data_IF_701511596666
#
_entry.id   IF_701511596666
#
_cell.length_a   1.000
_cell.length_b   1.000
_cell.length_c   1.000
_cell.angle_alpha   90.00
_cell.angle_beta   90.00
_cell.angle_gamma   90.00
#
_symmetry.space_group_name_H-M   'P 1'
#
loop_
_entity.id
_entity.type
_entity.pdbx_description
1 polymer ?
#
# COMPACT_ATOMS: atom_id res chain seq x y z
N UNK A 1 -18.93 14.29 -26.60
CA UNK A 1 -19.93 12.84 -26.80
C UNK A 1 -21.50 13.59 -26.45
N UNK A 2 -22.26 13.04 -27.69
CA UNK A 2 -23.75 13.44 -27.50
C UNK A 2 -24.41 12.68 -26.41
N UNK A 3 -25.43 13.64 -26.02
CA UNK A 3 -26.13 13.38 -24.49
C UNK A 3 -27.59 11.97 -25.68
N UNK A 4 -27.72 10.72 -24.92
CA UNK A 4 -28.74 9.67 -25.23
C UNK A 4 -28.15 9.16 -26.18
N UNK A 5 -26.62 8.59 -26.08
CA UNK A 5 -26.23 7.55 -26.65
C UNK A 5 -26.06 6.40 -26.23
N UNK A 6 -26.37 5.87 -24.95
CA UNK A 6 -26.64 4.91 -24.32
C UNK A 6 -27.97 4.40 -24.06
N UNK A 7 -28.36 3.18 -25.10
CA UNK A 7 -29.52 3.03 -24.73
C UNK A 7 -29.53 1.43 -23.10
N UNK A 8 -28.44 0.83 -23.36
CA UNK A 8 -28.74 0.13 -22.19
C UNK A 8 -27.58 0.25 -20.99
N UNK A 9 -28.08 0.40 -20.21
CA UNK A 9 -26.87 -0.25 -18.69
C UNK A 9 -27.32 -1.94 -17.85
N UNK A 10 -26.67 -2.33 -17.72
CA UNK A 10 -27.11 -4.20 -16.99
C UNK A 10 -25.64 -4.22 -16.26
N UNK A 11 -25.70 -4.25 -14.98
CA UNK A 11 -25.51 -4.69 -13.94
C UNK A 11 -25.16 -6.15 -13.50
N UNK A 12 -24.30 -7.13 -13.99
CA UNK A 12 -24.10 -8.69 -13.95
C UNK A 12 -23.39 -8.85 -12.50
N UNK A 13 -23.83 -9.77 -11.99
CA UNK A 13 -23.89 -10.27 -10.84
C UNK A 13 -23.29 -11.54 -10.69
N UNK A 14 -22.09 -12.15 -9.78
CA UNK A 14 -21.75 -13.82 -10.33
C UNK A 14 -22.08 -13.97 -11.69
N UNK A 15 -21.65 -13.54 -12.36
CA UNK A 15 -21.68 -13.75 -14.06
C UNK A 15 -23.13 -14.25 -14.71
N UNK A 16 -24.04 -14.70 -13.33
CA UNK A 16 -25.39 -15.43 -14.30
C UNK A 16 -26.40 -14.37 -14.06
N UNK A 17 -26.54 -13.50 -12.66
CA UNK A 17 -27.59 -12.57 -12.40
C UNK A 17 -27.63 -11.31 -13.40
N UNK A 18 -27.99 -10.72 -14.37
CA UNK A 18 -28.40 -9.44 -14.97
C UNK A 18 -29.31 -8.81 -14.69
N UNK A 19 -29.01 -7.41 -14.07
CA UNK A 19 -29.76 -6.41 -13.57
C UNK A 19 -29.94 -5.47 -14.34
N UNK A 20 -30.86 -5.15 -14.91
CA UNK A 20 -31.61 -3.98 -15.90
C UNK A 20 -31.12 -2.38 -14.69
N UNK A 21 -30.07 -2.01 -14.97
CA UNK A 21 -30.27 -0.13 -14.58
C UNK A 21 -31.29 0.82 -15.17
N UNK A 22 -31.65 1.47 -14.03
CA UNK A 22 -32.35 2.75 -14.31
C UNK A 22 -32.05 3.72 -14.24
N UNK A 23 -32.30 4.59 -15.72
CA UNK A 23 -31.58 6.41 -15.44
C UNK A 23 -32.54 6.94 -14.27
N UNK A 24 -32.13 7.12 -13.43
CA UNK A 24 -32.22 8.25 -12.65
C UNK A 24 -32.08 9.76 -12.23
N UNK A 25 -30.74 10.02 -13.00
CA UNK A 25 -30.87 11.57 -13.16
C UNK A 25 -29.77 11.70 -14.36
N UNK A 26 -29.62 13.01 -15.01
CA UNK A 26 -28.72 13.54 -15.77
C UNK A 26 -28.01 15.00 -15.10
N UNK A 27 -26.88 15.15 -15.23
CA UNK A 27 -26.77 16.80 -14.93
C UNK A 27 -25.93 16.61 -16.35
N UNK A 28 -25.14 18.25 -16.56
CA UNK A 28 -24.14 18.89 -17.56
C UNK A 28 -23.42 17.73 -18.72
N UNK A 29 -22.94 16.83 -17.78
CA UNK A 29 -21.77 15.81 -17.90
C UNK A 29 -21.62 14.47 -17.74
N UNK A 30 -22.70 13.96 -17.57
CA UNK A 30 -23.21 12.43 -16.92
C UNK A 30 -24.45 12.06 -16.64
N UNK A 31 -24.45 10.70 -17.16
CA UNK A 31 -26.40 9.91 -17.02
C UNK A 31 -25.52 9.33 -15.79
N UNK A 32 -26.92 9.47 -14.83
CA UNK A 32 -26.79 8.14 -13.76
C UNK A 32 -27.57 7.04 -13.80
N UNK A 33 -26.87 5.86 -13.76
CA UNK A 33 -27.88 4.59 -13.42
C UNK A 33 -28.19 4.05 -12.38
N UNK A 34 -29.08 3.74 -11.98
CA UNK A 34 -29.55 3.05 -10.53
C UNK A 34 -29.84 1.53 -10.81
N UNK A 35 -29.54 0.43 -9.77
CA UNK A 35 -29.86 -0.45 -9.52
C UNK A 35 -29.76 -1.06 -8.08
N UNK A 36 -30.33 -1.93 -7.66
CA UNK A 36 -30.35 -2.72 -5.99
C UNK A 36 -30.24 -3.74 -5.99
N UNK A 37 -29.11 -4.31 -5.34
CA UNK A 37 -29.09 -5.58 -5.35
C UNK A 37 -29.27 -6.44 -3.78
N UNK A 38 -29.57 -7.58 -3.72
CA UNK A 38 -30.14 -7.88 -2.79
C UNK A 38 -28.39 -8.87 -1.87
N UNK A 39 -27.91 -7.99 -1.34
CA UNK A 39 -26.26 -9.21 -0.27
C UNK A 39 -26.66 -10.11 0.51
N UNK A 40 -26.32 -11.31 0.39
CA UNK A 40 -25.88 -12.73 1.04
C UNK A 40 -25.29 -12.34 2.01
N UNK A 41 -24.44 -12.94 2.88
CA UNK A 41 -23.29 -13.07 3.74
C UNK A 41 -21.93 -13.97 2.40
N UNK A 42 -22.21 -13.78 1.94
CA UNK A 42 -21.46 -14.08 0.72
C UNK A 42 -20.60 -12.83 -0.31
N UNK A 43 -19.50 -13.19 -0.43
CA UNK A 43 -18.64 -12.29 -1.09
C UNK A 43 -19.28 -12.01 -2.60
N UNK A 44 -19.53 -10.97 -3.16
CA UNK A 44 -20.03 -11.19 -4.79
C UNK A 44 -19.34 -10.24 -5.76
N UNK A 45 -19.10 -11.11 -6.87
CA UNK A 45 -18.52 -10.30 -8.16
C UNK A 45 -19.06 -9.42 -8.70
N UNK A 46 -19.05 -8.43 -9.71
CA UNK A 46 -19.79 -7.52 -10.84
C UNK A 46 -19.10 -6.92 -11.22
N UNK A 47 -19.91 -6.75 -12.97
CA UNK A 47 -19.44 -5.71 -13.57
C UNK A 47 -20.42 -4.77 -14.40
N UNK A 48 -20.02 -4.07 -15.52
CA UNK A 48 -21.27 -3.65 -16.10
C UNK A 48 -21.07 -3.54 -17.36
N UNK A 49 -22.41 -3.37 -18.07
CA UNK A 49 -22.67 -4.14 -19.84
C UNK A 49 -22.99 -2.54 -19.96
N UNK A 50 -22.38 -1.81 -20.84
CA UNK A 50 -23.12 -0.91 -21.56
C UNK A 50 -23.63 -0.76 -23.14
N UNK A 51 -24.52 -0.81 -23.16
CA UNK A 51 -25.13 -0.96 -24.68
C UNK A 51 -25.25 0.54 -25.53
N UNK A 52 -24.69 0.76 -26.49
CA UNK A 52 -25.13 1.88 -27.43
C UNK A 52 -25.08 1.62 -29.13
N UNK A 53 -26.07 1.43 -29.48
CA UNK A 53 -26.46 1.06 -30.73
C UNK A 53 -26.21 -0.96 -30.94
N UNK A 54 -24.94 -1.10 -31.79
CA UNK A 54 -24.61 -2.30 -32.13
C UNK A 54 -23.29 -2.88 -31.29
N UNK A 55 -23.29 -1.83 -30.62
CA UNK A 55 -21.54 -1.60 -29.72
C UNK A 55 -22.13 -2.08 -28.34
N UNK A 56 -21.47 -3.27 -27.52
CA UNK A 56 -21.42 -3.75 -25.94
C UNK A 56 -20.26 -3.09 -25.36
N UNK A 57 -19.53 -2.39 -24.40
CA UNK A 57 -18.63 -2.39 -23.72
C UNK A 57 -19.05 -2.88 -22.49
N UNK A 58 -17.82 -3.13 -21.98
CA UNK A 58 -17.63 -3.99 -20.77
C UNK A 58 -17.02 -2.77 -19.59
N UNK A 59 -17.30 -2.49 -17.99
CA UNK A 59 -16.91 -1.74 -17.23
C UNK A 59 -16.46 -2.71 -15.63
N UNK A 60 -15.08 -2.79 -15.71
CA UNK A 60 -14.90 -3.12 -14.39
C UNK A 60 -13.59 -2.17 -13.96
N UNK A 61 -13.26 -2.77 -12.93
CA UNK A 61 -11.64 -2.27 -11.89
C UNK A 61 -10.72 -2.03 -12.74
N UNK A 62 -10.73 -2.40 -14.11
CA UNK A 62 -9.67 -1.63 -14.80
C UNK A 62 -9.89 -0.68 -15.50
N UNK A 63 -11.52 -0.44 -15.75
CA UNK A 63 -12.06 0.82 -16.53
C UNK A 63 -13.01 -0.11 -17.78
N UNK A 64 -13.43 0.83 -18.71
CA UNK A 64 -13.99 0.30 -19.79
C UNK A 64 -13.16 -0.74 -21.01
N UNK A 65 -14.16 -2.19 -21.38
CA UNK A 65 -12.78 -2.83 -22.21
C UNK A 65 -14.27 -3.16 -23.31
N UNK A 66 -12.99 -4.41 -23.73
CA UNK A 66 -14.51 -5.18 -24.89
C UNK A 66 -14.12 -6.93 -24.89
N UNK A 67 -14.07 -7.11 -23.43
CA UNK A 67 -14.30 -8.78 -22.88
C UNK A 67 -14.14 -8.45 -21.40
N UNK A 68 -15.05 -9.23 -20.71
CA UNK A 68 -15.04 -9.58 -19.83
C UNK A 68 -13.68 -10.83 -18.96
N UNK A 69 -12.77 -10.59 -18.46
CA UNK A 69 -12.24 -11.33 -17.49
C UNK A 69 -12.63 -11.08 -15.76
N UNK A 70 -12.61 -12.40 -15.27
CA UNK A 70 -13.27 -12.22 -13.74
C UNK A 70 -12.23 -11.89 -12.81
N UNK A 71 -11.14 -11.53 -12.98
CA UNK A 71 -9.99 -11.55 -12.16
C UNK A 71 -10.40 -9.77 -11.97
N UNK A 72 -11.02 -8.92 -13.13
CA UNK A 72 -10.78 -7.71 -13.02
C UNK A 72 -12.14 -7.08 -12.36
N UNK A 73 -13.01 -7.94 -12.19
CA UNK A 73 -14.92 -7.88 -11.80
C UNK A 73 -14.34 -6.64 -10.41
N UNK A 74 -15.59 -6.16 -10.32
CA UNK A 74 -15.97 -5.64 -8.93
C UNK A 74 -15.67 -6.28 -8.01
N UNK A 75 -15.64 -6.30 -6.76
CA UNK A 75 -16.17 -7.21 -5.77
C UNK A 75 -16.60 -6.23 -4.48
N UNK A 76 -18.08 -7.09 -4.10
CA UNK A 76 -18.17 -6.63 -2.52
C UNK A 76 -18.20 -7.61 -1.42
N UNK A 77 -17.59 -7.14 -0.84
CA UNK A 77 -17.65 -8.36 0.80
C UNK A 77 -18.95 -7.66 1.85
N UNK A 78 -19.92 -8.55 1.78
CA UNK A 78 -20.71 -8.33 3.02
C UNK A 78 -19.76 -8.35 4.46
N UNK A 79 -20.36 -7.33 5.37
CA UNK A 79 -19.61 -7.04 6.33
C UNK A 79 -18.55 -7.06 6.48
N UNK A 80 -17.26 -6.76 5.70
CA UNK A 80 -16.66 -5.62 5.61
C UNK A 80 -16.49 -4.62 6.31
N UNK A 81 -16.27 -4.38 7.49
CA UNK A 81 -15.54 -3.43 8.40
C UNK A 81 -14.48 -2.92 8.61
N UNK A 82 -14.04 -1.61 8.17
CA UNK A 82 -12.94 -0.91 8.17
C UNK A 82 -12.83 -0.54 9.63
N UNK A 83 -12.06 -1.04 10.83
CA UNK A 83 -11.96 -0.56 12.18
C UNK A 83 -12.34 0.92 12.11
N UNK A 84 -12.87 1.28 13.48
CA UNK A 84 -13.25 2.60 13.62
C UNK A 84 -11.79 3.38 13.62
N UNK A 85 -10.84 2.74 14.71
CA UNK A 85 -9.59 3.40 14.89
C UNK A 85 -8.45 3.99 13.46
N UNK A 86 -8.84 3.28 12.17
CA UNK A 86 -8.19 3.47 11.17
C UNK A 86 -9.21 4.63 10.40
N UNK A 87 -10.23 4.88 10.31
CA UNK A 87 -11.19 5.76 9.86
C UNK A 87 -10.54 6.90 10.52
N UNK A 88 -9.86 7.75 9.85
CA UNK A 88 -9.32 9.22 9.55
C UNK A 88 -7.85 9.25 10.59
N UNK A 89 -7.29 8.03 10.62
CA UNK A 89 -6.27 7.73 11.62
C UNK A 89 -4.72 8.33 10.57
N UNK A 90 -3.84 9.10 11.09
CA UNK A 90 -2.70 9.68 10.36
C UNK A 90 -1.42 8.48 10.78
N UNK A 91 -1.14 8.17 9.47
CA UNK A 91 -0.22 7.08 9.32
C UNK A 91 1.07 7.87 9.11
N UNK A 92 2.10 7.72 10.00
CA UNK A 92 3.79 8.25 9.62
C UNK A 92 4.26 6.89 9.18
N UNK A 93 4.92 6.99 7.95
CA UNK A 93 5.73 5.98 7.12
C UNK A 93 7.29 6.10 7.86
N UNK A 94 8.05 5.63 8.18
CA UNK A 94 9.43 5.60 9.06
C UNK A 94 10.53 4.78 7.55
N UNK A 95 11.21 5.59 7.57
CA UNK A 95 12.47 5.14 6.78
C UNK A 95 13.66 4.72 8.10
N UNK A 96 13.94 3.66 8.70
CA UNK A 96 14.30 3.35 10.00
C UNK A 96 15.65 4.07 10.22
N UNK A 97 16.74 3.51 9.15
CA UNK A 97 18.04 4.32 8.75
C UNK A 97 18.45 5.38 8.97
N UNK A 98 17.12 6.73 8.41
CA UNK A 98 16.64 7.88 8.23
C UNK A 98 16.25 8.49 9.39
N UNK A 99 15.20 8.28 10.57
CA UNK A 99 14.59 8.57 10.86
C UNK A 99 15.46 8.87 12.41
N UNK A 100 16.45 8.72 13.56
CA UNK A 100 17.11 8.96 14.14
C UNK A 100 17.82 7.57 14.93
N UNK A 101 18.75 7.85 15.47
CA UNK A 101 19.98 7.24 15.56
C UNK A 101 19.98 7.03 17.19
N UNK A 102 19.39 5.79 17.83
CA UNK A 102 19.54 6.20 19.25
C UNK A 102 20.02 4.49 19.64
N UNK A 103 21.12 3.45 19.25
CA UNK A 103 22.32 3.46 20.14
C UNK A 103 23.07 3.03 18.79
N UNK A 104 23.77 3.66 19.01
CA UNK A 104 25.63 3.79 17.97
C UNK A 104 26.27 2.67 18.14
N UNK A 105 25.50 1.56 19.02
CA UNK A 105 26.74 0.77 18.76
C UNK A 105 26.19 -0.15 17.53
N UNK A 106 25.07 0.04 17.06
CA UNK A 106 24.38 -1.35 16.26
C UNK A 106 24.82 -0.56 14.94
N UNK A 107 25.40 0.43 14.50
CA UNK A 107 25.88 1.30 13.55
C UNK A 107 26.40 0.11 12.85
N UNK A 108 25.89 0.35 11.27
CA UNK A 108 26.86 -0.12 10.21
C UNK A 108 27.73 0.14 10.36
N UNK A 109 29.41 -0.22 10.37
CA UNK A 109 29.96 -0.13 9.75
C UNK A 109 30.92 0.04 8.33
N UNK A 110 32.20 1.69 7.62
CA UNK A 110 32.67 1.20 6.90
C UNK A 110 32.82 0.04 6.06
N UNK A 111 32.45 -0.50 5.05
CA UNK A 111 33.20 -1.93 4.10
C UNK A 111 32.96 -2.99 5.19
N UNK A 112 31.91 -2.95 5.70
CA UNK A 112 31.16 -4.25 7.08
C UNK A 112 30.99 -5.17 6.29
N UNK A 113 30.18 -5.05 5.25
CA UNK A 113 29.71 -5.52 3.92
C UNK A 113 29.43 -4.82 2.78
N UNK A 114 29.36 -5.78 1.30
CA UNK A 114 29.62 -5.70 0.36
C UNK A 114 27.75 -5.77 -0.38
N UNK A 115 27.55 -4.37 -1.08
CA UNK A 115 26.12 -5.07 -1.72
C UNK A 115 25.98 -4.00 -2.80
N UNK A 116 25.60 -4.59 -3.95
CA UNK A 116 25.84 -3.69 -5.27
C UNK A 116 27.18 -3.86 -5.72
N UNK A 117 28.58 -5.03 -6.03
CA UNK A 117 29.74 -4.31 -5.80
C UNK A 117 30.19 -3.63 -5.15
N UNK A 118 30.07 -2.88 -3.91
CA UNK A 118 30.85 -1.91 -3.13
C UNK A 118 30.57 -1.95 -1.55
N UNK A 119 31.46 -1.62 -1.04
CA UNK A 119 31.35 -1.74 0.63
C UNK A 119 30.11 -0.78 1.20
N UNK A 120 29.92 -0.93 2.11
CA UNK A 120 29.03 0.05 2.72
C UNK A 120 29.36 0.85 3.30
N UNK A 121 29.16 2.14 3.61
CA UNK A 121 29.44 3.83 4.26
C UNK A 121 28.55 3.45 5.07
N UNK A 122 29.37 4.18 6.16
CA UNK A 122 29.20 4.50 7.69
C UNK A 122 28.79 6.44 7.34
N UNK A 123 27.84 7.18 7.17
CA UNK A 123 27.64 7.96 7.07
C UNK A 123 27.64 8.87 8.57
N UNK A 124 28.94 9.53 9.08
CA UNK A 124 28.89 10.39 10.01
C UNK A 124 28.36 11.66 10.53
N UNK A 125 28.15 12.69 9.38
CA UNK A 125 27.33 13.70 9.48
C UNK A 125 25.63 13.31 8.91
N UNK A 126 24.88 13.25 9.81
CA UNK A 126 23.57 13.11 9.81
C UNK A 126 22.67 13.98 8.58
N UNK A 127 23.46 15.44 8.24
CA UNK A 127 22.64 16.26 7.93
C UNK A 127 23.17 16.40 6.56
N UNK A 128 24.35 15.39 6.12
CA UNK A 128 24.88 15.42 4.50
C UNK A 128 23.42 15.09 3.58
N UNK A 129 23.85 15.73 2.44
CA UNK A 129 22.51 14.73 1.19
C UNK A 129 23.27 13.77 0.96
N UNK A 130 22.28 12.48 0.75
CA UNK A 130 22.51 11.61 0.14
C UNK A 130 23.59 11.26 -1.16
N UNK A 131 24.21 10.48 -1.65
CA UNK A 131 24.99 10.38 -2.67
C UNK A 131 23.64 9.69 -3.36
N UNK A 132 24.13 9.51 -4.97
CA UNK A 132 23.14 9.46 -6.05
C UNK A 132 22.81 7.91 -5.84
N UNK A 133 23.95 6.85 -5.72
CA UNK A 133 23.83 5.35 -4.90
C UNK A 133 23.89 5.39 -3.79
N UNK A 134 23.12 6.30 -3.01
CA UNK A 134 22.65 5.90 -1.17
C UNK A 134 22.06 5.23 -0.62
N UNK A 135 22.08 3.67 -1.27
CA UNK A 135 21.72 2.49 -0.78
C UNK A 135 22.62 2.27 0.20
N UNK A 136 24.15 2.10 -0.11
CA UNK A 136 24.83 2.03 0.51
C UNK A 136 25.44 2.41 1.70
N UNK A 137 24.80 4.34 2.20
CA UNK A 137 24.76 4.64 2.81
C UNK A 137 24.02 4.64 3.84
N UNK A 138 24.79 4.32 5.11
CA UNK A 138 24.14 4.29 6.46
C UNK A 138 24.27 5.52 7.48
N UNK A 139 22.96 5.70 7.85
CA UNK A 139 23.10 6.81 8.54
C UNK A 139 23.23 6.24 10.34
N UNK A 140 22.16 5.54 10.45
CA UNK A 140 22.59 4.57 11.86
C UNK A 140 21.15 4.79 12.46
N UNK A 141 20.33 5.10 11.67
CA UNK A 141 18.76 5.15 12.55
C UNK A 141 18.12 4.31 12.93
N UNK A 142 17.82 3.39 14.10
CA UNK A 142 17.41 2.44 14.66
C UNK A 142 15.76 2.45 15.59
N UNK A 143 15.59 1.30 15.86
CA UNK A 143 14.29 1.20 16.55
C UNK A 143 14.39 1.86 18.22
N UNK A 144 15.42 1.83 18.51
CA UNK A 144 15.44 2.90 19.84
C UNK A 144 15.72 3.70 19.53
N UNK A 145 15.90 4.50 18.20
CA UNK A 145 15.76 5.85 17.70
C UNK A 145 14.50 6.25 17.87
N UNK A 146 13.55 5.27 17.44
CA UNK A 146 12.26 5.48 17.28
C UNK A 146 11.16 5.42 18.33
N UNK A 147 11.62 4.53 19.40
CA UNK A 147 11.29 4.82 20.46
C UNK A 147 11.18 5.79 21.56
N UNK A 148 12.54 6.67 21.00
CA UNK A 148 13.06 7.84 21.47
C UNK A 148 12.37 9.08 20.81
N UNK A 149 11.63 8.97 19.83
CA UNK A 149 11.07 9.94 19.55
C UNK A 149 9.63 9.81 19.05
N UNK A 150 8.64 8.80 19.84
CA UNK A 150 7.66 8.78 20.04
C UNK A 150 6.68 9.88 20.62
N UNK A 151 7.33 10.62 21.42
CA UNK A 151 6.14 12.12 22.04
C UNK A 151 6.74 12.98 21.01
N UNK A 152 7.32 13.01 20.23
CA UNK A 152 7.46 13.71 19.24
C UNK A 152 6.18 13.19 18.42
N UNK A 153 5.94 12.18 17.61
CA UNK A 153 5.41 11.03 16.81
C UNK A 153 3.46 11.59 17.71
N UNK A 154 3.81 11.53 18.74
CA UNK A 154 2.50 11.68 19.42
C UNK A 154 2.57 13.52 19.29
N UNK A 155 2.86 14.18 19.79
CA UNK A 155 2.58 15.46 19.46
C UNK A 155 2.56 16.31 18.20
N UNK A 156 2.66 15.45 16.89
CA UNK A 156 2.44 15.60 15.59
C UNK A 156 0.91 15.21 15.81
N UNK A 157 0.54 14.04 16.28
CA UNK A 157 -1.23 13.72 16.39
C UNK A 157 -0.95 12.12 15.10
N UNK A 158 0.40 11.55 15.77
CA UNK A 158 0.52 10.13 13.97
C UNK A 158 -0.06 9.30 15.58
N UNK A 159 -1.30 9.01 14.81
CA UNK A 159 -2.27 7.54 15.52
C UNK A 159 -1.64 6.38 14.82
N UNK A 160 -0.61 6.02 14.15
CA UNK A 160 -0.23 4.83 13.38
C UNK A 160 1.50 4.96 13.03
N UNK A 161 2.28 4.28 13.04
CA UNK A 161 3.67 4.27 12.56
C UNK A 161 3.49 2.99 11.52
N UNK A 162 4.01 3.23 10.49
CA UNK A 162 4.18 2.32 9.11
C UNK A 162 5.98 2.23 8.98
N UNK A 163 6.19 1.08 9.72
CA UNK A 163 7.57 0.92 9.12
C UNK A 163 7.71 0.74 7.50
N UNK A 164 9.13 1.28 7.07
CA UNK A 164 9.52 0.06 6.10
C UNK A 164 10.90 -0.82 6.58
N UNK A 165 10.37 -1.32 5.61
CA UNK A 165 11.07 -3.24 6.45
C UNK A 165 12.09 -3.17 6.79
N UNK A 166 12.56 -4.10 8.39
CA UNK A 166 13.30 -3.93 9.24
C UNK A 166 13.70 -5.36 9.18
N UNK A 167 13.26 -6.28 8.60
CA UNK A 167 14.04 -7.64 8.71
C UNK A 167 15.39 -7.68 7.71
N UNK A 168 16.41 -8.70 8.60
CA UNK A 168 18.11 -8.91 7.54
C UNK A 168 17.85 -8.43 6.18
N UNK A 169 18.55 -7.80 5.65
CA UNK A 169 18.63 -6.84 4.49
C UNK A 169 20.37 -6.47 4.34
N UNK A 170 20.88 -6.26 2.91
CA UNK A 170 21.89 -5.79 2.96
C UNK A 170 22.32 -4.30 2.70
N UNK A 171 20.76 -3.92 2.13
CA UNK A 171 20.89 -2.37 2.04
C UNK A 171 20.22 -1.79 3.50
N UNK A 172 20.18 0.09 2.95
CA UNK A 172 19.38 0.67 3.95
C UNK A 172 18.02 1.27 3.94
N UNK A 173 17.43 0.34 3.02
CA UNK A 173 16.04 0.67 2.95
C UNK A 173 15.54 -0.70 3.15
N UNK A 174 16.06 -1.88 3.57
CA UNK A 174 15.84 -3.18 3.77
C UNK A 174 14.81 -3.85 2.85
N UNK A 175 14.54 -3.27 1.63
CA UNK A 175 13.28 -3.87 0.53
C UNK A 175 13.52 -5.28 -0.09
N UNK A 176 15.19 -5.70 0.12
CA UNK A 176 15.56 -6.61 -1.10
C UNK A 176 16.11 -8.16 0.58
N UNK A 177 15.03 -8.20 1.52
CA UNK A 177 14.47 -8.88 2.70
C UNK A 177 15.55 -10.41 2.07
N UNK A 178 16.36 -10.42 3.13
CA UNK A 178 17.36 -12.02 3.05
C UNK A 178 16.36 -13.07 3.90
N UNK A 179 16.46 -12.24 5.21
CA UNK A 179 15.44 -13.14 5.86
C UNK A 179 13.92 -12.48 7.04
N UNK A 180 13.13 -13.26 6.61
CA UNK A 180 11.61 -12.67 7.59
C UNK A 180 11.75 -12.82 8.97
N UNK A 181 12.45 -14.00 9.36
CA UNK A 181 12.26 -14.42 11.04
C UNK A 181 13.23 -13.51 12.00
N UNK A 182 14.09 -12.51 11.26
CA UNK A 182 15.19 -11.95 12.06
C UNK A 182 15.04 -10.45 11.49
N UNK A 183 14.50 -9.35 12.86
CA UNK A 183 14.90 -7.90 12.74
C UNK A 183 16.24 -7.88 12.51
N UNK A 184 16.53 -7.01 11.27
CA UNK A 184 17.91 -6.49 11.45
C UNK A 184 18.90 -5.86 12.47
N UNK A 185 19.96 -6.89 12.82
CA UNK A 185 20.71 -6.61 14.31
C UNK A 185 21.08 -4.84 14.16
N UNK A 186 20.70 -4.14 12.74
CA UNK A 186 21.67 -2.89 12.87
C UNK A 186 20.09 -1.83 13.17
N UNK A 187 19.08 -2.81 13.13
CA UNK A 187 17.70 -1.97 13.61
C UNK A 187 17.41 -2.21 14.72
N UNK A 188 18.03 -3.44 15.54
CA UNK A 188 17.00 -4.26 16.75
C UNK A 188 18.64 -4.85 17.35
N UNK A 189 18.24 -4.11 19.00
CA UNK A 189 19.49 -4.63 19.53
C UNK A 189 19.19 -6.22 19.72
N UNK A 190 20.27 -7.40 19.64
CA UNK A 190 20.08 -8.72 20.08
C UNK A 190 20.54 -8.90 21.79
N UNK A 191 19.19 -8.92 22.46
CA UNK A 191 19.30 -8.91 23.96
C UNK A 191 19.22 -10.42 24.45
N UNK A 192 18.75 -11.31 23.66
CA UNK A 192 18.83 -12.81 24.10
C UNK A 192 19.36 -13.65 22.76
N UNK A 193 19.96 -13.91 22.77
CA UNK A 193 20.39 -14.87 21.66
C UNK A 193 20.60 -16.43 22.52
N UNK A 194 19.35 -17.05 21.95
CA UNK A 194 18.95 -18.38 22.00
C UNK A 194 19.49 -19.32 21.14
N UNK A 195 20.75 -19.07 20.25
CA UNK A 195 21.64 -19.78 19.76
C UNK A 195 21.06 -20.92 19.15
N UNK A 196 20.82 -21.60 17.61
CA UNK A 196 20.56 -23.09 17.61
C UNK A 196 21.97 -23.63 17.30
#
# INVERSE_FOLDING_TARGET
>A
TGRENIDRVVLVVCTDTRIEMKKVYNDRLFDYYESTVELSDKMIDYYFEVTSGTVTVYYNSVGVCSGVEPYYNFTITPSFHTPDWAKGAIFYQIYVDRFYNGDRSNDVEKDEYVYIGEGTDKVTDWFKYPAAMGVREFYGGDIAGVWQKLDYLQELGVDAIYFNPIFVSPSNHKYDIQDYDYVDPHFGKIVKDEGE
#
